data_IF_389615800169
#
_entry.id   IF_389615800169
#
_cell.length_a   1.000
_cell.length_b   1.000
_cell.length_c   1.000
_cell.angle_alpha   90.00
_cell.angle_beta   90.00
_cell.angle_gamma   90.00
#
_symmetry.space_group_name_H-M   'P 1'
#
loop_
_entity.id
_entity.type
_entity.pdbx_description
1 polymer ?
#
# COMPACT_ATOMS: atom_id res chain seq x y z
N UNK A 1 -13.31 11.22 4.35
CA UNK A 1 -12.09 12.07 4.23
C UNK A 1 -11.39 11.43 3.97
N UNK A 2 -10.27 11.80 3.17
CA UNK A 2 -9.07 11.31 2.46
C UNK A 2 -8.11 12.13 2.95
N UNK A 3 -6.52 11.71 3.42
CA UNK A 3 -5.30 12.60 3.61
C UNK A 3 -4.59 12.66 2.34
N UNK A 4 -4.06 13.58 1.82
CA UNK A 4 -3.33 13.50 0.41
C UNK A 4 -2.33 13.94 0.67
N UNK A 5 -0.99 14.00 -0.03
CA UNK A 5 0.05 15.05 -0.14
C UNK A 5 0.00 15.34 -1.53
N UNK A 6 0.42 16.87 -1.98
CA UNK A 6 0.48 17.60 -3.12
C UNK A 6 1.89 17.49 -3.04
N UNK A 7 2.29 17.70 -4.29
CA UNK A 7 3.77 17.80 -5.16
C UNK A 7 4.31 19.24 -5.42
N UNK A 8 3.16 20.21 -5.68
CA UNK A 8 3.67 21.55 -6.48
C UNK A 8 1.87 22.34 -5.63
N UNK A 9 2.34 23.42 -5.86
CA UNK A 9 0.74 24.22 -5.28
C UNK A 9 -0.32 24.08 -6.04
N UNK A 10 -1.34 24.00 -5.25
CA UNK A 10 -2.57 23.75 -6.05
C UNK A 10 -3.79 24.11 -5.02
N UNK A 11 -4.84 24.08 -5.80
CA UNK A 11 -6.07 24.51 -5.16
C UNK A 11 -6.76 23.46 -4.59
N UNK A 12 -7.35 23.71 -3.39
CA UNK A 12 -8.09 22.28 -2.43
C UNK A 12 -8.90 23.15 -2.20
N UNK A 13 -10.34 22.96 -2.43
CA UNK A 13 -11.44 23.54 -1.70
C UNK A 13 -11.61 24.80 -1.75
N UNK A 14 -11.20 25.32 -2.80
CA UNK A 14 -11.29 26.62 -3.24
C UNK A 14 -9.93 27.85 -2.47
N UNK A 15 -9.03 27.46 -1.46
CA UNK A 15 -7.56 27.51 -1.24
C UNK A 15 -6.62 27.33 -2.00
N UNK A 16 -5.69 27.77 -2.17
CA UNK A 16 -4.49 27.25 -2.82
C UNK A 16 -3.51 27.27 -0.89
N UNK A 17 -3.43 25.79 -1.35
CA UNK A 17 -2.53 24.59 -0.62
C UNK A 17 -1.16 24.68 -1.49
N UNK A 18 -0.17 24.74 -0.64
CA UNK A 18 1.32 24.36 -0.97
C UNK A 18 1.65 22.55 0.16
N UNK A 19 2.75 22.73 -0.72
CA UNK A 19 3.36 21.00 -0.39
C UNK A 19 4.01 21.30 1.30
N UNK A 20 4.19 22.06 1.60
CA UNK A 20 4.59 22.45 3.23
C UNK A 20 3.32 21.36 3.86
N UNK A 21 2.14 21.66 4.27
CA UNK A 21 0.85 21.55 4.55
C UNK A 21 0.29 20.33 3.97
N UNK A 22 1.56 19.53 3.61
CA UNK A 22 1.36 18.00 4.13
C UNK A 22 1.18 17.44 5.13
N UNK A 23 0.17 16.20 5.18
CA UNK A 23 -0.82 15.68 4.30
C UNK A 23 -1.89 16.45 4.62
N UNK A 24 -2.52 16.90 3.72
CA UNK A 24 -4.29 17.35 3.51
C UNK A 24 -5.19 16.80 3.94
N UNK A 25 -5.98 16.62 4.84
CA UNK A 25 -6.98 16.28 4.97
C UNK A 25 -8.50 16.99 4.08
N UNK A 26 -8.62 16.17 2.94
CA UNK A 26 -9.78 16.56 2.01
C UNK A 26 -10.86 15.57 1.91
N UNK A 27 -12.44 15.77 1.23
CA UNK A 27 -13.50 15.05 1.00
C UNK A 27 -12.85 14.09 0.09
N UNK A 28 -13.45 12.71 0.28
CA UNK A 28 -13.31 11.81 -1.16
C UNK A 28 -13.45 12.27 -2.55
N UNK A 29 -14.32 13.07 -2.52
CA UNK A 29 -14.72 14.04 -4.13
C UNK A 29 -13.21 14.90 -4.27
N UNK A 30 -12.89 15.32 -3.39
CA UNK A 30 -11.79 16.24 -3.56
C UNK A 30 -10.25 15.50 -4.16
N UNK A 31 -10.56 14.66 -3.24
CA UNK A 31 -9.43 13.46 -3.31
C UNK A 31 -9.10 12.89 -5.00
N UNK A 32 -10.30 12.55 -5.05
CA UNK A 32 -10.14 11.72 -6.88
C UNK A 32 -10.17 13.08 -7.92
N UNK A 33 -10.53 14.21 -7.22
CA UNK A 33 -10.32 15.70 -8.70
C UNK A 33 -8.97 15.47 -8.53
N UNK A 34 -8.06 15.60 -7.08
CA UNK A 34 -6.34 16.12 -7.30
C UNK A 34 -5.90 14.67 -7.92
N UNK A 35 -6.40 13.77 -7.37
CA UNK A 35 -5.41 12.29 -8.39
C UNK A 35 -5.90 12.99 -9.49
N UNK A 36 -7.21 12.87 -10.60
CA UNK A 36 -7.50 13.10 -11.41
C UNK A 36 -6.54 14.25 -11.96
N UNK A 37 -6.24 15.20 -11.80
CA UNK A 37 -5.61 15.98 -12.20
C UNK A 37 -4.04 16.14 -11.89
N UNK A 38 -3.29 15.06 -11.62
CA UNK A 38 -2.04 14.35 -11.36
C UNK A 38 -1.16 15.39 -10.40
N UNK A 39 -2.15 16.19 -9.78
CA UNK A 39 -1.34 17.05 -8.21
C UNK A 39 -0.95 16.26 -7.11
N UNK A 40 -1.50 15.05 -7.04
CA UNK A 40 -1.20 14.28 -5.81
C UNK A 40 0.07 13.21 -6.03
N UNK A 41 0.67 13.34 -4.83
CA UNK A 41 2.28 11.97 -4.70
C UNK A 41 1.86 11.40 -4.02
N UNK A 42 2.02 9.73 -4.37
CA UNK A 42 1.31 8.63 -3.63
C UNK A 42 -0.25 8.49 -3.98
N UNK A 43 -0.41 6.78 -3.38
CA UNK A 43 -2.38 6.56 -3.96
C UNK A 43 -2.40 7.39 -2.06
N UNK A 44 -3.94 7.83 -2.64
CA UNK A 44 -4.44 8.58 -1.43
C UNK A 44 -5.10 7.39 -0.41
N UNK A 45 -4.39 6.69 -0.69
CA UNK A 45 -5.00 5.03 0.41
C UNK A 45 -3.67 4.90 1.03
N UNK A 46 -2.62 5.73 0.93
CA UNK A 46 -1.00 5.39 1.79
C UNK A 46 -0.90 6.39 2.40
N UNK A 47 -1.88 6.49 3.22
CA UNK A 47 -1.68 7.97 4.61
C UNK A 47 -1.49 7.12 5.27
N UNK A 48 -1.09 5.92 5.86
CA UNK A 48 -0.59 5.25 6.92
C UNK A 48 0.53 4.02 5.91
N UNK A 49 1.72 4.39 5.41
CA UNK A 49 2.46 3.74 4.85
C UNK A 49 4.04 4.13 5.21
N UNK A 50 4.88 4.65 5.83
CA UNK A 50 6.10 4.63 5.73
C UNK A 50 6.54 3.36 4.61
N UNK A 51 6.78 3.47 3.38
CA UNK A 51 7.14 2.92 2.54
C UNK A 51 8.03 3.56 1.59
N UNK A 52 9.56 3.83 2.05
CA UNK A 52 10.55 3.75 1.71
C UNK A 52 10.50 2.85 0.98
N UNK A 53 10.79 1.93 -0.25
CA UNK A 53 12.21 1.81 -0.96
C UNK A 53 12.03 1.55 -2.24
N UNK A 54 12.91 2.13 -3.15
CA UNK A 54 12.73 2.13 -4.75
C UNK A 54 13.51 0.83 -5.27
N UNK A 55 13.06 -0.04 -5.22
CA UNK A 55 13.82 -1.81 -5.47
C UNK A 55 12.65 -2.20 -6.07
N UNK A 56 12.30 -2.49 -7.28
CA UNK A 56 11.56 -3.91 -8.07
C UNK A 56 12.44 -4.83 -7.52
N UNK A 57 11.46 -5.50 -6.47
CA UNK A 57 12.33 -6.93 -6.33
C UNK A 57 11.94 -8.23 -7.56
N UNK A 58 12.94 -8.67 -8.19
CA UNK A 58 13.09 -9.62 -8.80
C UNK A 58 11.97 -11.01 -8.59
N UNK A 59 11.33 -11.04 -7.37
CA UNK A 59 10.60 -12.25 -6.12
C UNK A 59 9.43 -12.10 -6.52
N UNK A 60 8.85 -12.73 -5.92
CA UNK A 60 7.45 -13.08 -5.98
C UNK A 60 6.15 -11.40 -4.61
N UNK A 61 7.02 -10.81 -4.53
CA UNK A 61 6.68 -9.41 -3.76
C UNK A 61 6.70 -10.01 -2.37
N UNK A 62 6.54 -10.94 -2.18
CA UNK A 62 5.62 -11.05 -0.56
C UNK A 62 7.25 -10.80 0.55
N UNK A 63 8.03 -10.78 0.64
CA UNK A 63 8.75 -9.86 1.20
C UNK A 63 8.60 -8.46 1.38
N UNK A 64 8.05 -7.09 0.16
CA UNK A 64 7.63 -6.03 0.49
C UNK A 64 6.27 -6.09 1.03
N UNK A 65 4.94 -7.06 1.53
CA UNK A 65 3.96 -7.38 2.40
C UNK A 65 3.97 -7.41 3.46
N UNK A 66 3.01 -6.50 4.24
CA UNK A 66 3.08 -6.59 5.45
C UNK A 66 2.63 -8.22 6.13
N UNK A 67 2.65 -8.19 7.30
CA UNK A 67 2.43 -9.71 7.77
C UNK A 67 0.71 -10.00 8.22
N UNK A 68 0.43 -9.19 8.25
CA UNK A 68 -1.48 -8.99 7.88
C UNK A 68 -1.65 -9.26 6.48
N UNK A 69 -1.14 -8.60 5.39
CA UNK A 69 -1.81 -8.51 4.14
C UNK A 69 -1.06 -10.04 3.59
N UNK A 70 0.48 -10.50 4.34
CA UNK A 70 0.36 -12.18 3.95
C UNK A 70 -0.52 -13.22 4.32
N UNK A 71 -0.91 -12.81 5.85
CA UNK A 71 -2.29 -13.72 6.05
C UNK A 71 -3.35 -13.63 5.23
N UNK A 72 -3.98 -12.86 5.08
CA UNK A 72 -4.98 -12.80 4.26
C UNK A 72 -4.82 -13.12 3.04
N UNK A 73 -3.69 -12.99 2.39
CA UNK A 73 -3.21 -13.72 1.10
C UNK A 73 -2.60 -15.27 1.41
N UNK A 74 -2.44 -15.89 2.45
CA UNK A 74 -2.25 -17.20 2.64
C UNK A 74 -3.80 -17.88 3.01
N UNK A 75 -4.65 -16.98 3.77
CA UNK A 75 -6.13 -17.38 4.19
C UNK A 75 -7.09 -17.51 2.72
N UNK A 76 -6.69 -16.46 1.39
CA UNK A 76 -7.52 -16.48 0.16
C UNK A 76 -6.30 -18.00 -0.67
N UNK A 77 -5.01 -18.50 -0.37
CA UNK A 77 -4.54 -19.57 -1.04
C UNK A 77 -4.82 -20.62 -0.07
N UNK A 78 -5.62 -20.61 0.91
CA UNK A 78 -5.64 -21.77 1.68
C UNK A 78 -4.82 -22.36 2.42
N UNK A 79 -3.60 -21.70 2.60
CA UNK A 79 -2.32 -22.07 3.00
C UNK A 79 -2.75 -22.09 4.78
N UNK A 80 -1.76 -23.20 5.46
CA UNK A 80 -2.12 -23.29 6.98
C UNK A 80 -1.25 -22.57 7.47
N UNK A 81 -1.50 -21.82 8.25
CA UNK A 81 -1.16 -20.77 9.23
C UNK A 81 -0.58 -21.55 10.97
N UNK A 82 -0.99 -22.53 11.42
CA UNK A 82 -1.13 -22.80 12.37
C UNK A 82 0.02 -22.88 13.41
N UNK A 83 0.34 -22.01 14.45
CA UNK A 83 1.98 -22.19 14.89
C UNK A 83 2.53 -21.21 14.06
N UNK A 84 2.70 -20.58 13.09
CA UNK A 84 3.38 -19.71 12.37
C UNK A 84 3.01 -17.87 12.54
N UNK A 85 3.79 -16.98 13.15
CA UNK A 85 3.59 -15.68 13.86
C UNK A 85 4.77 -15.15 13.12
N UNK A 86 5.89 -15.33 12.64
CA UNK A 86 7.23 -14.58 11.85
C UNK A 86 6.93 -14.67 10.82
N UNK A 87 7.21 -12.93 10.07
CA UNK A 87 7.13 -12.78 8.61
C UNK A 87 7.40 -14.06 7.51
N UNK A 88 8.69 -14.64 7.59
CA UNK A 88 9.46 -15.26 7.12
C UNK A 88 9.19 -16.55 6.76
N UNK A 89 8.31 -16.95 7.74
CA UNK A 89 7.96 -18.61 8.06
C UNK A 89 6.57 -18.44 7.16
N UNK A 90 5.67 -17.23 7.55
CA UNK A 90 4.73 -17.14 6.53
C UNK A 90 4.78 -16.77 4.97
N UNK A 91 5.76 -16.49 4.51
CA UNK A 91 6.35 -16.21 2.82
C UNK A 91 6.66 -17.60 2.65
N UNK A 92 7.21 -18.24 3.62
CA UNK A 92 7.86 -19.97 3.22
C UNK A 92 6.49 -20.57 3.16
N UNK A 93 5.53 -20.41 3.78
CA UNK A 93 4.65 -21.37 3.60
C UNK A 93 3.67 -21.31 2.61
N UNK A 94 3.59 -19.74 2.03
CA UNK A 94 3.03 -19.16 0.73
C UNK A 94 3.67 -20.03 0.04
N UNK A 95 4.89 -20.08 -0.33
CA UNK A 95 5.82 -20.19 -1.50
C UNK A 95 5.96 -22.01 -1.77
N UNK A 96 6.02 -22.76 -0.43
CA UNK A 96 5.85 -24.05 -0.31
C UNK A 96 4.17 -24.70 -1.07
N UNK A 97 3.27 -23.69 -0.62
CA UNK A 97 1.98 -24.29 -1.18
C UNK A 97 2.12 -24.14 -2.50
N UNK A 98 2.11 -22.85 -2.97
CA UNK A 98 2.21 -22.37 -4.89
C UNK A 98 3.09 -23.35 -5.18
N UNK A 99 4.41 -23.91 -4.88
CA UNK A 99 4.99 -25.07 -5.44
C UNK A 99 4.34 -26.48 -5.59
N UNK A 100 3.99 -26.63 -4.69
CA UNK A 100 3.22 -27.77 -4.47
C UNK A 100 1.74 -27.68 -5.18
N UNK A 101 1.32 -26.98 -5.42
CA UNK A 101 0.31 -26.50 -7.15
C UNK A 101 0.84 -26.68 -7.70
N UNK A 102 2.23 -26.49 -8.10
CA UNK A 102 2.20 -26.54 -9.53
C UNK A 102 3.19 -27.49 -10.06
N UNK A 103 3.05 -28.98 -9.34
CA UNK A 103 3.38 -30.06 -9.38
C UNK A 103 2.18 -31.17 -9.26
#
# INVERSE_FOLDING_TARGET
MKKIMIFGPTIVAGAVRHTFENPLTVSNKEASRLVLAGVVTGDPEEAEGDHEDDALPTGDGLEAMLVDDLKVLAAAESVDLTGISRKDDIITAIRAHREAASA
#
